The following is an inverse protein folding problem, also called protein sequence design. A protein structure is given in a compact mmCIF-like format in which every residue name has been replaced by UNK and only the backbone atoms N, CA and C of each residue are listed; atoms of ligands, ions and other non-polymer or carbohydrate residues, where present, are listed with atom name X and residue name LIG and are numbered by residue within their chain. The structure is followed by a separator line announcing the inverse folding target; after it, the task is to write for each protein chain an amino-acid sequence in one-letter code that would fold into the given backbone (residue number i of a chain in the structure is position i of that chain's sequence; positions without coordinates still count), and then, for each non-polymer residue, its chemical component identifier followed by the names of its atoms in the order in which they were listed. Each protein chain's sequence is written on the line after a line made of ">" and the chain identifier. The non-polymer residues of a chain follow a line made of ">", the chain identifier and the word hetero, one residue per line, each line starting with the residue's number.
data_IF_639207811995
#
_entry.id   IF_639207811995
#
_cell.length_a   1.000
_cell.length_b   1.000
_cell.length_c   1.000
_cell.angle_alpha   90.00
_cell.angle_beta   90.00
_cell.angle_gamma   90.00
#
_symmetry.space_group_name_H-M   'P 1'
#
loop_
_entity.id
_entity.type
_entity.pdbx_description
1 polymer ?
#
# COMPACT_ATOMS: atom_id res chain seq x y z
N UNK A 1 44.83 13.59 6.60
CA UNK A 1 44.17 12.44 7.61
C UNK A 1 42.21 12.77 7.63
N UNK A 2 41.39 12.41 6.61
CA UNK A 2 40.50 12.87 6.13
C UNK A 2 39.22 11.68 6.66
N UNK A 3 38.61 12.18 7.67
CA UNK A 3 37.27 11.73 8.42
C UNK A 3 36.30 11.21 7.33
N UNK A 4 36.38 10.42 7.26
CA UNK A 4 35.23 9.27 5.97
C UNK A 4 34.05 9.89 7.49
N UNK A 5 33.19 10.48 6.38
CA UNK A 5 31.69 10.52 7.01
C UNK A 5 30.82 9.60 7.05
N UNK A 6 30.17 9.12 8.41
CA UNK A 6 29.67 8.48 8.52
C UNK A 6 28.29 7.64 7.78
N UNK A 7 28.47 8.49 6.53
CA UNK A 7 27.02 8.28 5.39
C UNK A 7 27.68 7.39 4.72
N UNK A 8 27.45 6.04 4.88
CA UNK A 8 27.63 4.92 3.68
C UNK A 8 27.37 3.82 4.61
N UNK A 9 26.55 3.32 5.32
CA UNK A 9 26.48 1.99 6.16
C UNK A 9 24.96 1.86 4.99
N UNK A 10 25.11 0.62 4.09
CA UNK A 10 23.83 0.10 3.47
C UNK A 10 22.45 -0.44 4.53
N UNK A 11 21.77 0.53 4.62
CA UNK A 11 20.53 0.00 5.49
C UNK A 11 19.70 -1.41 5.24
N UNK A 12 19.38 -1.78 6.36
CA UNK A 12 18.89 -3.17 6.04
C UNK A 12 17.17 -2.65 5.42
N UNK A 13 17.42 -3.17 4.01
CA UNK A 13 16.39 -2.88 3.26
C UNK A 13 14.96 -2.78 4.53
N UNK A 14 13.81 -1.97 4.70
CA UNK A 14 12.67 -2.74 5.19
C UNK A 14 11.73 -3.31 4.00
N UNK A 15 11.93 -4.63 4.17
CA UNK A 15 10.83 -5.15 3.00
C UNK A 15 9.63 -4.86 2.67
N UNK A 16 8.97 -4.52 2.35
CA UNK A 16 7.11 -4.59 1.84
C UNK A 16 7.12 -5.91 1.49
N UNK A 17 6.37 -6.85 2.51
CA UNK A 17 6.03 -8.10 2.19
C UNK A 17 3.98 -8.27 2.29
N UNK A 18 3.83 -9.20 1.87
CA UNK A 18 2.35 -9.24 1.94
C UNK A 18 2.62 -9.82 3.15
N UNK A 19 1.32 -9.68 4.41
CA UNK A 19 1.27 -9.43 5.28
C UNK A 19 0.08 -11.25 5.88
N UNK A 20 0.02 -11.76 4.90
CA UNK A 20 -0.93 -12.81 4.49
C UNK A 20 -1.03 -14.05 3.50
N UNK A 21 -0.64 -14.54 3.74
CA UNK A 21 -1.46 -16.22 3.19
C UNK A 21 -2.76 -16.67 3.39
N UNK A 22 -3.45 -15.54 4.78
CA UNK A 22 -4.80 -15.90 4.68
C UNK A 22 -5.62 -14.84 5.36
N UNK A 23 -6.82 -15.05 4.33
CA UNK A 23 -7.25 -13.05 4.84
C UNK A 23 -7.55 -13.85 6.19
N UNK A 24 -8.13 -12.58 6.99
CA UNK A 24 -8.43 -12.02 8.86
C UNK A 24 -9.61 -11.78 8.24
N UNK A 25 -11.04 -12.46 9.09
CA UNK A 25 -12.43 -11.89 8.62
C UNK A 25 -12.71 -10.87 9.64
N UNK A 26 -13.54 -9.58 8.63
CA UNK A 26 -13.60 -8.39 9.93
C UNK A 26 -14.72 -8.93 10.56
N UNK A 27 -15.63 -8.28 11.46
CA UNK A 27 -16.90 -8.15 12.49
C UNK A 27 -17.54 -8.54 11.03
N UNK A 28 -17.91 -7.65 10.28
CA UNK A 28 -18.62 -7.58 9.08
C UNK A 28 -18.77 -8.57 7.95
N UNK A 29 -17.80 -9.84 8.54
CA UNK A 29 -17.54 -11.28 7.89
C UNK A 29 -16.88 -10.66 6.40
N UNK A 30 -16.26 -9.67 5.78
CA UNK A 30 -15.24 -9.16 5.12
C UNK A 30 -14.14 -9.90 5.05
N UNK A 31 -13.46 -10.29 3.76
CA UNK A 31 -11.82 -10.43 4.06
C UNK A 31 -11.67 -8.93 3.95
N UNK A 32 -10.03 -9.20 5.04
CA UNK A 32 -9.41 -8.11 5.07
C UNK A 32 -7.90 -9.15 5.09
N UNK A 33 -7.23 -8.21 3.75
CA UNK A 33 -5.91 -8.40 3.15
C UNK A 33 -5.25 -6.97 3.74
N UNK A 34 -3.85 -7.59 4.26
CA UNK A 34 -3.17 -6.31 4.31
C UNK A 34 -1.91 -6.55 3.34
N UNK A 35 -1.02 -5.27 3.16
CA UNK A 35 -0.02 -5.24 2.32
C UNK A 35 1.17 -3.95 3.56
N UNK A 36 2.10 -4.37 4.18
CA UNK A 36 3.04 -3.07 4.36
C UNK A 36 4.59 -3.60 5.23
N UNK A 37 4.59 -3.42 6.09
CA UNK A 37 6.23 -3.87 6.81
C UNK A 37 5.84 -3.91 8.30
N UNK A 38 6.52 -5.09 8.90
CA UNK A 38 6.20 -5.30 10.26
C UNK A 38 6.37 -4.00 11.37
N UNK A 39 7.58 -3.48 10.65
CA UNK A 39 7.91 -2.29 11.73
C UNK A 39 8.12 -1.02 11.17
N UNK A 40 7.00 -0.24 10.73
CA UNK A 40 7.18 0.79 10.14
C UNK A 40 7.48 2.07 10.68
N UNK A 41 8.20 2.92 10.18
CA UNK A 41 9.19 4.17 10.57
C UNK A 41 8.94 5.04 10.32
N UNK A 42 8.91 6.15 9.96
CA UNK A 42 8.80 7.40 9.54
C UNK A 42 9.50 7.59 8.79
N UNK A 43 10.72 7.10 8.52
CA UNK A 43 11.79 6.92 7.40
C UNK A 43 11.84 5.50 7.03
N UNK A 44 10.53 5.29 6.17
CA UNK A 44 10.33 3.65 5.53
C UNK A 44 10.82 4.31 4.12
N UNK A 45 10.29 5.26 3.73
CA UNK A 45 11.21 5.47 2.47
C UNK A 45 11.92 6.97 2.59
N UNK A 46 13.02 6.66 2.02
CA UNK A 46 14.57 7.75 1.93
C UNK A 46 14.60 7.86 0.64
N UNK A 47 15.07 7.12 -0.78
CA UNK A 47 15.31 7.05 -1.68
C UNK A 47 14.36 6.46 -2.44
N UNK A 48 14.82 6.25 -3.76
CA UNK A 48 13.85 5.82 -5.31
C UNK A 48 13.40 4.70 -4.78
N UNK A 49 14.68 3.30 -4.25
CA UNK A 49 15.05 2.07 -4.24
C UNK A 49 13.75 1.28 -3.42
N UNK A 50 13.33 2.57 -2.32
CA UNK A 50 11.79 1.90 -1.66
C UNK A 50 11.30 1.74 -2.30
N UNK A 51 10.35 3.29 -3.10
CA UNK A 51 9.33 3.75 -4.21
C UNK A 51 9.41 2.42 -5.14
N UNK A 52 10.31 1.61 -6.01
CA UNK A 52 10.76 0.75 -6.30
C UNK A 52 10.24 -0.35 -6.15
N UNK A 53 10.74 -0.81 -4.87
CA UNK A 53 10.84 -1.97 -4.12
C UNK A 53 9.20 -2.24 -3.56
N UNK A 54 8.90 -1.26 -3.54
CA UNK A 54 6.94 -1.06 -3.15
C UNK A 54 6.44 -1.46 -4.19
N UNK A 55 6.56 -0.86 -5.74
CA UNK A 55 6.31 -0.98 -6.74
C UNK A 55 6.06 -2.67 -6.88
N UNK A 56 7.34 -3.31 -6.85
CA UNK A 56 7.29 -4.81 -7.49
C UNK A 56 6.26 -5.67 -6.01
N UNK A 57 6.60 -5.05 -5.11
CA UNK A 57 5.66 -5.76 -4.13
C UNK A 57 4.19 -5.78 -3.87
N UNK A 58 3.73 -4.51 -4.58
CA UNK A 58 2.35 -3.71 -4.74
C UNK A 58 1.63 -4.30 -5.93
N UNK A 59 2.36 -4.69 -7.13
CA UNK A 59 1.76 -5.24 -8.28
C UNK A 59 1.22 -7.15 -7.87
N UNK A 60 2.42 -7.47 -7.18
CA UNK A 60 2.30 -8.81 -7.03
C UNK A 60 0.82 -8.55 -6.41
N UNK A 61 0.73 -8.23 -4.60
CA UNK A 61 -0.68 -7.98 -4.02
C UNK A 61 -1.65 -7.64 -4.54
N UNK A 62 -1.86 -6.98 -5.61
CA UNK A 62 -2.81 -6.66 -6.28
C UNK A 62 -3.41 -7.42 -7.14
N UNK A 63 -2.43 -8.42 -8.17
CA UNK A 63 -2.80 -9.39 -8.60
C UNK A 63 -3.51 -10.71 -7.54
N UNK A 64 -2.80 -10.70 -6.83
CA UNK A 64 -3.89 -11.44 -5.72
C UNK A 64 -5.45 -10.97 -5.42
N UNK A 65 -5.08 -9.61 -4.91
CA UNK A 65 -6.36 -9.06 -4.53
C UNK A 65 -7.40 -8.98 -5.89
N UNK A 66 -6.88 -8.75 -7.25
CA UNK A 66 -8.28 -8.85 -8.38
C UNK A 66 -8.38 -10.03 -8.50
N UNK A 67 -7.78 -11.29 -8.20
CA UNK A 67 -8.30 -13.30 -8.68
C UNK A 67 -9.05 -12.90 -7.64
N UNK A 68 -9.22 -12.61 -6.22
CA UNK A 68 -10.40 -12.44 -5.15
C UNK A 68 -11.78 -12.42 -6.17
N UNK A 69 -11.95 -11.68 -6.76
CA UNK A 69 -13.12 -11.54 -7.66
C UNK A 69 -13.93 -10.58 -7.22
N UNK A 70 -13.86 -9.53 -6.47
CA UNK A 70 -14.15 -8.64 -5.33
C UNK A 70 -14.68 -7.39 -6.39
N UNK A 71 -15.84 -6.59 -6.52
CA UNK A 71 -16.40 -5.92 -7.62
C UNK A 71 -16.17 -4.31 -6.71
N UNK A 72 -15.77 -4.55 -5.61
CA UNK A 72 -15.26 -3.40 -4.35
C UNK A 72 -14.97 -3.82 -3.55
N UNK A 73 -13.47 -2.37 -3.04
CA UNK A 73 -12.98 -2.59 -2.25
C UNK A 73 -12.65 -0.98 -1.67
N UNK A 74 -12.37 -1.74 0.25
CA UNK A 74 -12.29 -0.21 0.80
C UNK A 74 -10.96 -0.18 0.99
N UNK A 75 -10.16 0.78 0.82
CA UNK A 75 -8.78 0.86 0.98
C UNK A 75 -8.72 1.72 2.28
N UNK A 76 -7.71 1.75 2.91
CA UNK A 76 -7.33 2.17 4.15
C UNK A 76 -6.07 2.23 4.23
N UNK A 77 -5.30 3.58 3.25
CA UNK A 77 -3.73 3.76 3.83
C UNK A 77 -3.13 4.06 4.76
N UNK A 78 -2.20 3.45 5.46
CA UNK A 78 -1.56 3.80 6.38
C UNK A 78 0.00 4.21 5.78
N UNK A 79 -0.04 4.84 5.14
CA UNK A 79 1.60 5.23 4.63
C UNK A 79 2.45 6.44 4.10
N UNK A 80 2.96 6.88 3.66
CA UNK A 80 3.71 8.04 3.06
C UNK A 80 3.15 8.55 1.58
N UNK A 81 3.30 9.47 1.85
CA UNK A 81 2.56 10.24 0.04
C UNK A 81 3.18 9.93 -0.52
N UNK A 82 4.71 9.61 -0.70
CA UNK A 82 5.05 9.31 -2.19
C UNK A 82 4.58 7.61 -2.44
N UNK A 83 4.56 6.91 -1.40
CA UNK A 83 3.58 5.74 -1.73
C UNK A 83 2.35 5.69 -2.18
N UNK A 84 1.20 6.84 -1.53
CA UNK A 84 0.36 6.61 -2.28
C UNK A 84 -0.17 7.16 -3.42
N UNK A 85 0.76 7.78 -3.61
CA UNK A 85 1.08 8.16 -5.42
C UNK A 85 1.65 7.47 -6.00
N UNK A 86 2.50 6.52 -5.69
CA UNK A 86 2.78 5.16 -6.15
C UNK A 86 1.86 4.43 -6.50
N UNK A 87 1.03 3.78 -5.36
CA UNK A 87 -0.10 3.35 -5.60
C UNK A 87 -1.03 3.79 -6.68
N UNK A 88 -1.46 4.86 -6.20
CA UNK A 88 -2.48 5.37 -7.66
C UNK A 88 -2.44 4.95 -8.72
N UNK A 89 -0.67 5.36 -9.35
CA UNK A 89 0.21 5.17 -10.46
C UNK A 89 -0.22 3.65 -10.86
N UNK A 90 -0.07 2.95 -10.08
CA UNK A 90 -0.19 1.35 -10.22
C UNK A 90 -1.59 1.14 -10.62
N UNK A 91 -2.68 1.57 -10.49
CA UNK A 91 -3.86 1.25 -10.62
C UNK A 91 -4.34 1.43 -12.63
N UNK A 92 -5.20 0.32 -12.56
CA UNK A 92 -5.45 -0.12 -14.12
C UNK A 92 -6.83 0.41 -14.08
N UNK A 93 -7.14 1.48 -14.71
CA UNK A 93 -8.58 1.63 -14.63
C UNK A 93 -9.65 0.56 -14.98
N UNK A 94 -9.58 0.06 -16.28
CA UNK A 94 -10.18 -0.83 -17.18
C UNK A 94 -10.72 -2.34 -16.15
N UNK A 95 -9.39 -2.34 -15.33
CA UNK A 95 -9.24 -4.13 -14.50
C UNK A 95 -9.54 -3.64 -12.55
N UNK A 96 -9.27 -2.97 -12.65
CA UNK A 96 -9.36 -2.80 -11.10
C UNK A 96 -10.90 -2.22 -10.59
N UNK A 97 -11.13 -3.09 -9.73
CA UNK A 97 -12.77 -2.87 -9.15
C UNK A 97 -12.94 -1.17 -8.54
N UNK A 98 -14.20 -1.14 -8.15
CA UNK A 98 -14.64 0.43 -7.46
C UNK A 98 -13.36 0.40 -6.09
N UNK A 99 -12.74 1.36 -5.82
CA UNK A 99 -12.11 1.44 -4.68
C UNK A 99 -11.71 2.47 -4.26
N UNK A 100 -13.23 2.29 -2.53
CA UNK A 100 -13.14 3.60 -2.00
C UNK A 100 -12.36 3.77 -0.77
N UNK A 101 -11.24 4.78 -0.81
CA UNK A 101 -10.42 5.41 0.20
C UNK A 101 -10.75 5.60 1.39
N UNK A 102 -10.30 5.62 2.27
CA UNK A 102 -10.80 5.93 3.93
C UNK A 102 -9.70 6.56 4.28
N UNK A 103 -10.03 8.09 5.15
CA UNK A 103 -8.85 8.24 5.86
C UNK A 103 -9.48 8.56 7.15
N UNK A 104 -8.28 8.71 7.77
CA UNK A 104 -8.14 8.91 9.55
C UNK A 104 -8.04 10.29 10.12
N UNK A 105 -9.54 10.74 10.33
CA UNK A 105 -9.62 11.77 10.48
C UNK A 105 -10.51 12.13 12.12
N UNK A 106 -10.19 12.52 13.43
CA UNK A 106 -10.92 13.10 14.02
C UNK A 106 -11.34 11.78 14.81
N UNK A 107 -10.49 10.69 15.07
CA UNK A 107 -10.59 9.21 15.51
C UNK A 107 -11.66 8.72 14.98
N UNK A 108 -12.22 8.48 13.88
CA UNK A 108 -13.32 7.99 13.02
C UNK A 108 -12.83 7.41 11.77
N UNK A 109 -12.92 7.05 10.46
CA UNK A 109 -12.18 6.62 9.69
C UNK A 109 -13.54 7.41 8.62
N UNK A 110 -13.58 8.54 7.18
CA UNK A 110 -14.24 8.79 6.66
C UNK A 110 -13.75 8.23 5.58
N UNK A 111 -14.86 8.38 4.67
CA UNK A 111 -14.48 8.62 2.56
C UNK A 111 -13.76 9.37 2.35
N UNK A 112 -13.15 9.26 1.46
CA UNK A 112 -12.34 11.09 1.25
C UNK A 112 -12.24 10.87 -0.19
N UNK A 113 -12.11 9.47 -1.04
CA UNK A 113 -12.26 9.38 -2.38
C UNK A 113 -12.74 8.12 -3.04
N UNK A 114 -13.48 8.25 -3.62
CA UNK A 114 -13.97 6.69 -4.86
C UNK A 114 -12.99 7.12 -5.93
N UNK A 115 -12.86 5.94 -6.48
CA UNK A 115 -11.67 5.66 -7.55
C UNK A 115 -12.83 4.43 -8.44
N UNK A 116 -13.99 5.16 -8.80
CA UNK A 116 -14.50 4.17 -9.74
C UNK A 116 -14.08 4.82 -11.35
N UNK A 117 -13.62 4.54 -12.30
CA UNK A 117 -13.18 3.89 -13.70
C UNK A 117 -14.34 3.14 -14.66
N UNK A 118 -15.72 2.98 -14.18
CA UNK A 118 -16.58 2.64 -15.54
C UNK A 118 -17.59 3.73 -15.52
N UNK A 119 -17.15 5.05 -15.36
CA UNK A 119 -18.00 5.84 -16.06
C UNK A 119 -18.48 5.56 -17.66
N UNK A 120 -18.89 5.43 -17.94
CA UNK A 120 -19.54 5.41 -19.62
C UNK A 120 -20.49 6.74 -19.51
#
# INVERSE_FOLDING_TARGET
>A
MQVLSDKQKPRAPQYFHNLFPGASVAASGKPIVRFGVANPTPHLVEDESDIQHFRMVFVKFMAEVRNMGYKHIHLFPAMPLSLAVELGRQLLPKVEPTIDVWDAQHGKFVQTLQLDFNHE
#
